data_IF_160772593329
#
_entry.id   IF_160772593329
#
_cell.length_a   1.000
_cell.length_b   1.000
_cell.length_c   1.000
_cell.angle_alpha   90.00
_cell.angle_beta   90.00
_cell.angle_gamma   90.00
#
_symmetry.space_group_name_H-M   'P 1'
#
loop_
_entity.id
_entity.type
_entity.pdbx_description
1 polymer ?
#
# COMPACT_ATOMS: atom_id res chain seq x y z
N UNK A 1 18.22 -6.76 -16.07
CA UNK A 1 17.87 -7.26 -15.00
C UNK A 1 16.85 -6.27 -14.18
N UNK A 2 15.69 -5.61 -14.34
CA UNK A 2 14.94 -5.21 -13.94
C UNK A 2 14.45 -5.03 -12.28
N UNK A 3 15.10 -4.01 -11.70
CA UNK A 3 14.74 -2.76 -10.82
C UNK A 3 14.21 -3.37 -9.67
N UNK A 4 15.15 -3.49 -8.68
CA UNK A 4 15.12 -3.71 -7.06
C UNK A 4 15.13 -2.03 -6.59
N UNK A 5 13.50 -2.00 -6.54
CA UNK A 5 13.33 -0.61 -6.26
C UNK A 5 12.11 -0.35 -4.75
N UNK A 6 11.59 -1.63 -4.44
CA UNK A 6 11.04 -1.61 -3.25
C UNK A 6 11.22 -2.17 -2.29
N UNK A 7 12.81 -1.86 -1.98
CA UNK A 7 12.97 -2.06 -0.46
C UNK A 7 13.82 -1.34 0.41
N UNK A 8 14.08 -0.09 -0.49
CA UNK A 8 14.87 0.52 0.21
C UNK A 8 14.44 1.81 0.75
N UNK A 9 12.86 2.44 0.32
CA UNK A 9 12.67 4.03 0.80
C UNK A 9 11.36 3.53 1.84
N UNK A 10 11.08 2.40 2.29
CA UNK A 10 10.36 2.39 3.90
C UNK A 10 10.93 2.47 5.10
N UNK A 11 12.45 2.52 4.77
CA UNK A 11 13.34 2.65 6.11
C UNK A 11 13.70 4.71 6.35
N UNK A 12 13.56 4.76 5.43
CA UNK A 12 13.82 6.49 5.37
C UNK A 12 12.67 7.27 5.79
N UNK A 13 11.76 6.95 5.68
CA UNK A 13 10.38 7.62 6.22
C UNK A 13 10.23 7.15 7.56
N UNK A 14 10.78 7.08 8.04
CA UNK A 14 10.41 6.73 9.96
C UNK A 14 11.33 7.57 10.37
N UNK A 15 12.63 7.99 9.94
CA UNK A 15 13.66 8.96 10.80
C UNK A 15 12.50 10.40 10.89
N UNK A 16 12.20 10.94 9.94
CA UNK A 16 11.68 12.41 9.42
C UNK A 16 10.57 12.17 10.83
N UNK A 17 9.57 11.08 10.37
CA UNK A 17 8.35 11.63 11.26
C UNK A 17 8.81 11.17 12.95
N UNK A 18 9.79 11.02 12.89
CA UNK A 18 10.13 10.89 14.43
C UNK A 18 10.25 12.50 15.07
N UNK A 19 11.20 13.52 13.74
CA UNK A 19 11.38 14.34 14.54
C UNK A 19 10.70 15.67 13.73
N UNK A 20 9.11 15.47 13.25
CA UNK A 20 8.14 16.48 13.44
C UNK A 20 6.98 16.26 14.40
N UNK A 21 7.49 15.24 15.17
CA UNK A 21 6.41 14.98 16.31
C UNK A 21 6.46 16.30 17.65
N UNK A 22 7.26 17.05 17.61
CA UNK A 22 7.77 17.87 18.58
C UNK A 22 6.90 19.06 18.32
N UNK A 23 6.07 19.36 17.30
CA UNK A 23 4.95 20.50 17.30
C UNK A 23 4.07 19.60 16.79
N UNK A 24 2.84 19.77 17.51
CA UNK A 24 1.25 19.96 17.31
C UNK A 24 0.96 18.46 16.51
N UNK A 25 0.10 18.37 17.90
CA UNK A 25 -1.23 17.28 17.29
C UNK A 25 -1.22 15.97 17.55
N UNK A 26 -1.45 15.35 18.35
CA UNK A 26 -1.87 13.48 18.33
C UNK A 26 -0.76 12.90 17.79
N UNK A 27 0.24 12.61 18.88
CA UNK A 27 1.36 11.44 18.21
C UNK A 27 0.06 10.29 17.83
N UNK A 28 0.51 10.15 16.62
CA UNK A 28 0.04 8.58 15.71
C UNK A 28 0.69 7.56 16.85
N UNK A 29 -0.41 6.76 17.48
CA UNK A 29 0.21 5.72 18.47
C UNK A 29 0.89 4.70 17.47
N UNK A 30 1.31 3.85 17.80
CA UNK A 30 2.46 2.59 17.26
C UNK A 30 1.04 1.50 16.17
N UNK A 31 -0.31 1.63 16.32
CA UNK A 31 -1.09 1.15 16.16
C UNK A 31 -1.36 1.95 14.94
N UNK A 32 -1.61 2.95 14.98
CA UNK A 32 -2.09 3.54 13.85
C UNK A 32 -1.28 4.27 12.69
N UNK A 33 -0.06 4.19 12.83
CA UNK A 33 1.59 4.07 12.26
C UNK A 33 0.94 2.69 11.25
N UNK A 34 1.23 1.48 11.99
CA UNK A 34 1.64 0.14 11.41
C UNK A 34 0.02 0.37 10.36
N UNK A 35 -1.54 0.31 10.59
CA UNK A 35 -2.49 0.49 10.24
C UNK A 35 -2.31 1.28 9.00
N UNK A 36 -1.91 2.11 8.88
CA UNK A 36 -1.04 3.39 7.87
C UNK A 36 -0.78 2.53 7.01
N UNK A 37 0.86 2.07 7.62
CA UNK A 37 1.39 1.00 6.58
C UNK A 37 0.82 0.27 6.02
N UNK A 38 0.21 -1.01 6.82
CA UNK A 38 -0.71 -1.73 6.34
C UNK A 38 -1.38 -2.08 4.99
N UNK A 39 -2.28 -0.13 4.86
CA UNK A 39 -2.90 0.62 3.86
C UNK A 39 -2.23 0.71 2.66
N UNK A 40 -1.37 1.62 2.79
CA UNK A 40 -0.45 1.83 1.54
C UNK A 40 0.58 0.67 1.13
N UNK A 41 0.73 0.00 1.88
CA UNK A 41 1.23 -1.57 1.64
C UNK A 41 -0.18 -2.01 -0.03
N UNK A 42 -0.92 -2.22 0.73
CA UNK A 42 -2.68 -2.58 0.33
C UNK A 42 -2.51 -1.40 -1.73
N UNK A 43 -2.69 -0.39 -1.08
CA UNK A 43 -2.41 0.78 -2.04
C UNK A 43 -1.84 0.45 -3.19
N UNK A 44 -0.51 0.29 -2.51
CA UNK A 44 0.88 0.11 -3.41
C UNK A 44 0.23 -1.40 -4.66
N UNK A 45 0.27 -2.15 -4.27
CA UNK A 45 0.01 -3.67 -4.64
C UNK A 45 -1.51 -3.66 -5.54
N UNK A 46 -2.44 -2.40 -5.33
CA UNK A 46 -3.51 -2.40 -6.29
C UNK A 46 -2.96 -1.92 -7.10
N UNK A 47 -2.10 -0.48 -7.08
CA UNK A 47 -1.92 0.02 -8.39
C UNK A 47 -1.21 -0.66 -9.08
N UNK A 48 -0.25 -2.01 -8.90
CA UNK A 48 0.77 -3.03 -9.64
C UNK A 48 -0.50 -3.47 -10.33
N UNK A 49 -1.81 -4.12 -9.41
CA UNK A 49 -2.74 -4.89 -10.80
C UNK A 49 -3.12 -4.01 -11.72
N UNK A 50 -3.48 -2.82 -11.28
CA UNK A 50 -3.96 -1.98 -12.52
C UNK A 50 -2.69 -1.91 -13.51
N UNK A 51 -1.38 -1.29 -13.07
CA UNK A 51 -0.87 -1.51 -14.62
C UNK A 51 -0.59 -2.88 -14.98
N UNK A 52 -0.45 -3.76 -14.11
CA UNK A 52 -0.40 -5.14 -14.92
C UNK A 52 -1.64 -5.58 -16.00
N UNK A 53 -2.68 -4.70 -15.45
CA UNK A 53 -3.81 -4.78 -16.46
C UNK A 53 -4.02 -4.14 -17.64
N UNK A 54 -3.53 -2.83 -17.88
CA UNK A 54 -3.40 -2.07 -18.91
C UNK A 54 -2.41 -2.95 -19.81
N UNK A 55 -1.72 -3.72 -19.42
CA UNK A 55 -0.44 -4.22 -20.39
C UNK A 55 -1.18 -5.24 -20.21
N UNK A 56 -2.01 -6.33 -20.17
CA UNK A 56 -2.51 -7.92 -19.76
C UNK A 56 -3.12 -7.87 -21.26
N UNK A 57 -2.35 -8.63 -22.55
CA UNK A 57 -3.18 -8.87 -23.37
C UNK A 57 -3.75 -10.12 -23.49
N UNK A 58 -3.54 -11.09 -22.84
CA UNK A 58 -4.06 -12.23 -22.28
C UNK A 58 -5.36 -12.37 -21.60
N UNK A 59 -6.93 -12.88 -21.85
CA UNK A 59 -7.98 -12.60 -21.08
C UNK A 59 -7.88 -13.30 -20.06
N UNK A 60 -7.32 -14.61 -19.84
CA UNK A 60 -6.83 -15.59 -18.85
C UNK A 60 -6.42 -14.77 -17.87
N UNK A 61 -5.20 -14.44 -17.54
CA UNK A 61 -4.48 -13.41 -16.94
C UNK A 61 -5.05 -12.33 -16.63
N UNK A 62 -6.18 -11.39 -17.04
CA UNK A 62 -6.47 -10.17 -16.99
C UNK A 62 -7.56 -10.93 -16.50
N UNK A 63 -8.01 -11.86 -16.35
CA UNK A 63 -9.35 -11.92 -15.02
C UNK A 63 -8.77 -12.93 -13.95
N UNK A 64 -7.48 -13.42 -13.92
CA UNK A 64 -6.92 -13.71 -12.34
C UNK A 64 -6.77 -12.17 -11.73
N UNK A 65 -6.23 -11.27 -12.44
CA UNK A 65 -6.10 -9.47 -12.11
C UNK A 65 -6.71 -8.76 -11.69
N UNK A 66 -8.16 -9.35 -12.41
CA UNK A 66 -9.23 -8.58 -11.80
C UNK A 66 -9.83 -8.98 -10.49
N UNK A 67 -9.52 -9.98 -10.09
CA UNK A 67 -10.11 -11.42 -8.99
C UNK A 67 -9.21 -10.60 -8.28
N UNK A 68 -7.60 -10.50 -8.51
CA UNK A 68 -6.91 -10.19 -7.27
C UNK A 68 -7.12 -8.48 -6.78
N UNK A 69 -7.18 -7.58 -7.82
CA UNK A 69 -7.93 -6.45 -7.90
C UNK A 69 -9.15 -6.10 -6.75
N UNK A 70 -10.18 -7.52 -6.75
CA UNK A 70 -11.38 -7.42 -6.27
C UNK A 70 -10.99 -7.39 -4.58
N UNK A 71 -9.93 -8.54 -4.62
CA UNK A 71 -9.29 -8.90 -3.24
C UNK A 71 -8.34 -7.90 -2.40
N UNK A 72 -8.16 -7.04 -3.21
CA UNK A 72 -7.26 -5.68 -2.21
C UNK A 72 -7.77 -4.85 -2.82
N UNK A 73 -9.15 -4.41 -2.77
CA UNK A 73 -10.18 -3.35 -2.43
C UNK A 73 -10.92 -3.56 -1.98
N UNK A 74 -11.19 -4.65 -1.50
CA UNK A 74 -12.19 -5.67 -0.51
C UNK A 74 -11.18 -5.22 1.23
N UNK A 75 -10.09 -5.55 0.91
CA UNK A 75 -8.93 -5.97 2.38
C UNK A 75 -8.23 -3.96 2.79
N UNK A 76 -8.37 -3.53 1.45
CA UNK A 76 -8.33 -1.76 1.69
C UNK A 76 -9.88 -1.70 2.24
N UNK A 77 -11.00 -1.63 1.72
CA UNK A 77 -12.22 -0.84 2.62
C UNK A 77 -12.38 -1.82 4.00
N UNK A 78 -11.77 -3.19 4.26
CA UNK A 78 -12.22 -3.16 5.57
C UNK A 78 -10.49 -2.98 6.50
N UNK A 79 -9.57 -2.33 6.25
CA UNK A 79 -8.16 -1.31 6.97
C UNK A 79 -8.96 -0.25 6.54
N UNK A 80 -9.65 0.76 6.21
CA UNK A 80 -10.57 1.56 5.95
C UNK A 80 -11.81 1.99 6.73
N UNK A 81 -12.40 0.94 7.37
CA UNK A 81 -13.79 0.51 7.83
C UNK A 81 -12.67 0.21 9.74
N UNK A 82 -11.95 0.70 9.86
CA UNK A 82 -11.56 0.35 11.06
C UNK A 82 -11.56 1.69 11.88
N UNK A 83 -11.87 1.43 13.43
CA UNK A 83 -12.74 2.62 14.17
C UNK A 83 -11.75 3.39 14.18
#
# INVERSE_FOLDING_TARGET
MARGWESKSVEQQQEEMIASSERKGKQLTPEEIAARQKRRGLELSRQRVLQQLEVASNPQHRTMLEAALADLDAELRATDSGP
#
